data_IF_243811252370
#
_entry.id   IF_243811252370
#
_cell.length_a   1.000
_cell.length_b   1.000
_cell.length_c   1.000
_cell.angle_alpha   90.00
_cell.angle_beta   90.00
_cell.angle_gamma   90.00
#
_symmetry.space_group_name_H-M   'P 1'
#
loop_
_entity.id
_entity.type
_entity.pdbx_description
1 polymer ?
#
# COMPACT_ATOMS: atom_id res chain seq x y z
N UNK A 1 -18.42 -3.01 16.22
CA UNK A 1 -17.02 -2.56 17.02
C UNK A 1 -16.63 -1.73 15.73
N UNK A 2 -15.67 -0.83 16.87
CA UNK A 2 -15.80 0.80 16.50
C UNK A 2 -14.50 1.02 16.76
N UNK A 3 -13.60 0.97 15.86
CA UNK A 3 -11.75 1.60 16.08
C UNK A 3 -11.46 3.05 16.51
N UNK A 4 -10.54 3.06 17.50
CA UNK A 4 -10.24 4.38 17.90
C UNK A 4 -8.83 4.10 17.33
N UNK A 5 -8.14 5.16 16.13
CA UNK A 5 -6.60 5.28 16.21
C UNK A 5 -5.98 6.64 16.94
N UNK A 6 -5.30 6.31 17.64
CA UNK A 6 -5.06 7.59 18.28
C UNK A 6 -3.14 7.60 17.72
N UNK A 7 -2.85 9.17 16.96
CA UNK A 7 -1.44 9.42 16.56
C UNK A 7 -1.25 9.86 18.00
N UNK A 8 -0.06 9.73 18.72
CA UNK A 8 0.68 10.79 19.73
C UNK A 8 1.61 11.46 18.49
N UNK A 9 1.34 13.11 19.07
CA UNK A 9 2.55 13.65 18.47
C UNK A 9 3.90 13.86 19.44
N UNK A 10 4.95 13.52 19.04
CA UNK A 10 5.62 13.65 20.16
C UNK A 10 5.91 15.55 20.35
N UNK A 11 5.81 16.22 20.80
CA UNK A 11 6.48 17.02 21.23
C UNK A 11 7.92 17.22 21.40
N UNK A 12 8.74 18.44 20.98
CA UNK A 12 9.93 18.63 21.15
C UNK A 12 9.93 19.12 22.89
N UNK A 13 10.33 18.49 23.58
CA UNK A 13 10.56 19.22 25.10
C UNK A 13 11.73 19.64 25.42
N UNK A 14 11.96 20.98 25.66
CA UNK A 14 12.74 21.69 25.90
C UNK A 14 12.68 21.82 27.32
N UNK A 15 13.94 21.21 28.12
CA UNK A 15 14.16 20.78 29.51
C UNK A 15 15.05 22.35 29.75
N UNK A 16 14.46 23.33 30.12
CA UNK A 16 14.96 24.25 31.00
C UNK A 16 15.70 24.19 32.25
N UNK A 17 16.76 24.04 32.53
CA UNK A 17 17.31 23.40 33.63
C UNK A 17 17.93 25.66 34.03
N UNK A 18 17.31 25.46 35.06
CA UNK A 18 17.91 26.78 35.64
C UNK A 18 19.10 26.89 36.48
N UNK A 19 20.32 26.72 35.42
CA UNK A 19 21.80 27.31 35.96
C UNK A 19 22.25 27.93 34.89
N UNK A 20 23.24 28.71 35.19
CA UNK A 20 23.95 30.01 34.64
C UNK A 20 25.08 29.50 33.34
N UNK A 21 24.57 28.62 32.81
CA UNK A 21 25.49 28.23 31.70
C UNK A 21 24.00 28.07 30.59
N UNK A 22 23.96 28.33 29.50
CA UNK A 22 23.25 29.10 28.67
C UNK A 22 23.68 28.28 27.25
N UNK A 23 23.82 26.81 27.18
CA UNK A 23 23.93 25.77 25.93
C UNK A 23 22.27 25.24 26.03
N UNK A 24 21.83 25.73 25.09
CA UNK A 24 20.16 25.11 24.67
C UNK A 24 20.81 23.28 23.89
N UNK A 25 20.78 22.79 24.54
CA UNK A 25 20.70 21.24 24.29
C UNK A 25 19.61 20.74 23.40
N UNK A 26 19.28 21.13 22.04
CA UNK A 26 18.09 20.70 21.46
C UNK A 26 18.73 18.89 21.66
N UNK A 27 18.20 18.44 21.90
CA UNK A 27 17.81 16.97 21.29
C UNK A 27 17.17 16.38 20.50
N UNK A 28 17.58 16.58 19.47
CA UNK A 28 16.93 16.10 17.99
C UNK A 28 17.16 14.44 18.04
N UNK A 29 16.01 13.94 18.86
CA UNK A 29 15.82 12.15 18.90
C UNK A 29 15.47 11.86 17.52
N UNK A 30 16.27 12.52 16.34
CA UNK A 30 16.14 11.44 14.91
C UNK A 30 17.15 10.21 14.76
N UNK A 31 16.88 9.06 15.94
CA UNK A 31 17.47 7.98 15.30
C UNK A 31 17.00 6.63 15.81
N UNK A 32 17.73 5.61 15.65
CA UNK A 32 17.32 3.82 15.67
C UNK A 32 16.55 3.98 16.81
N UNK A 33 16.79 4.92 18.41
CA UNK A 33 16.41 4.46 19.59
C UNK A 33 15.13 5.02 20.00
N UNK A 34 14.54 5.90 18.71
CA UNK A 34 13.65 6.50 19.00
C UNK A 34 12.23 5.86 18.64
N UNK A 35 12.05 4.48 18.16
CA UNK A 35 10.79 4.00 18.14
C UNK A 35 10.88 3.19 19.72
N UNK A 36 12.40 2.76 19.71
CA UNK A 36 12.22 1.88 21.20
C UNK A 36 11.76 2.79 22.57
N UNK A 37 12.33 3.90 22.20
CA UNK A 37 12.11 4.69 23.41
C UNK A 37 10.55 5.40 23.66
N UNK A 38 10.07 5.30 21.84
CA UNK A 38 8.48 5.38 22.21
C UNK A 38 7.32 4.64 22.88
N UNK A 39 8.05 3.06 22.67
CA UNK A 39 7.31 1.84 22.54
C UNK A 39 7.62 1.93 24.29
N UNK A 40 8.90 1.96 24.86
CA UNK A 40 8.80 2.09 26.30
C UNK A 40 7.68 3.06 27.26
N UNK A 41 7.56 4.18 26.26
CA UNK A 41 7.19 5.61 27.07
C UNK A 41 5.32 4.74 27.14
N UNK A 42 5.24 4.13 25.81
CA UNK A 42 3.86 3.47 25.84
C UNK A 42 3.17 2.58 26.08
N UNK A 43 4.43 1.33 26.72
CA UNK A 43 4.06 0.46 27.33
C UNK A 43 2.99 0.25 28.80
N UNK A 44 3.31 1.99 29.35
CA UNK A 44 2.07 2.50 30.33
C UNK A 44 0.84 2.78 29.80
N UNK A 45 0.75 2.87 29.16
CA UNK A 45 -0.70 2.88 28.23
C UNK A 45 -0.79 1.99 27.89
N UNK A 46 -0.26 0.85 27.53
CA UNK A 46 -1.22 -0.63 27.07
C UNK A 46 -1.30 -1.50 28.32
N UNK A 47 -0.08 -1.42 29.58
CA UNK A 47 -0.64 -1.88 30.66
C UNK A 47 -2.40 -0.96 31.45
N UNK A 48 -2.46 0.27 31.30
CA UNK A 48 -3.66 0.86 31.83
C UNK A 48 -4.44 0.33 30.85
N UNK A 49 -4.71 0.31 29.33
CA UNK A 49 -5.67 -0.64 28.70
C UNK A 49 -6.17 -1.60 29.05
N UNK A 50 -5.27 -2.72 29.49
CA UNK A 50 -5.04 -3.87 30.03
C UNK A 50 -5.94 -4.13 30.94
N UNK A 51 -5.55 -3.20 32.08
CA UNK A 51 -6.14 -2.72 33.26
C UNK A 51 -8.15 -2.71 33.26
N UNK A 52 -7.97 -2.00 32.60
CA UNK A 52 -9.38 -1.52 32.18
C UNK A 52 -10.15 -2.52 31.37
N UNK A 53 -9.41 -3.86 30.95
CA UNK A 53 -10.55 -4.69 30.18
C UNK A 53 -10.64 -4.37 28.39
N UNK A 54 -9.83 -3.33 27.84
CA UNK A 54 -10.18 -3.13 26.74
C UNK A 54 -9.35 -4.07 25.92
N UNK A 55 -10.03 -4.16 24.88
CA UNK A 55 -9.32 -5.16 23.48
C UNK A 55 -8.82 -4.11 22.92
N UNK A 56 -7.55 -4.25 22.35
CA UNK A 56 -6.72 -2.99 21.20
C UNK A 56 -5.86 -3.32 20.89
N UNK A 57 -4.98 -2.43 19.78
CA UNK A 57 -3.94 -3.09 18.98
C UNK A 57 -2.71 -1.98 18.40
N UNK A 58 -1.46 -2.07 19.36
CA UNK A 58 -1.02 -1.03 18.78
C UNK A 58 0.48 -0.98 18.36
N UNK A 59 0.48 -0.59 17.29
CA UNK A 59 2.05 -0.53 16.74
C UNK A 59 2.63 0.88 16.28
N UNK A 60 3.89 0.90 17.44
CA UNK A 60 4.06 2.15 17.78
C UNK A 60 3.74 3.23 18.46
N UNK A 61 3.53 4.15 17.47
CA UNK A 61 2.02 5.44 18.10
C UNK A 61 1.13 5.35 17.26
N UNK A 62 0.81 4.14 16.37
CA UNK A 62 -0.77 3.90 15.87
C UNK A 62 -1.90 2.87 17.19
N UNK A 63 -2.67 3.45 18.09
CA UNK A 63 -3.21 2.58 18.61
C UNK A 63 -4.46 2.41 17.92
N UNK A 64 -5.19 1.26 18.00
CA UNK A 64 -6.75 1.25 18.20
C UNK A 64 -7.25 0.19 19.15
N UNK A 65 -8.32 0.88 19.47
CA UNK A 65 -9.19 0.54 20.55
C UNK A 65 -10.58 0.05 20.39
N UNK A 66 -10.95 -1.29 20.38
CA UNK A 66 -12.18 -1.70 20.41
C UNK A 66 -12.98 -1.34 21.05
N UNK A 67 -14.32 -1.04 20.95
CA UNK A 67 -15.34 -1.02 21.82
C UNK A 67 -16.44 -0.98 21.06
N UNK A 68 -17.58 -1.77 21.63
CA UNK A 68 -19.37 -1.64 21.33
C UNK A 68 -19.95 -0.59 20.60
N UNK A 69 -20.28 0.60 20.85
CA UNK A 69 -20.48 1.41 20.71
C UNK A 69 -20.01 3.27 20.13
N UNK A 70 -20.28 3.61 19.27
CA UNK A 70 -20.07 5.00 18.96
C UNK A 70 -19.90 5.78 20.75
N UNK A 71 -20.71 5.93 21.54
CA UNK A 71 -20.50 6.72 22.65
C UNK A 71 -19.69 5.70 23.58
N UNK A 72 -19.50 4.68 23.43
CA UNK A 72 -18.56 3.79 24.17
C UNK A 72 -17.03 4.51 23.54
N UNK A 73 -16.85 4.54 22.54
CA UNK A 73 -15.60 5.02 21.55
C UNK A 73 -15.32 6.54 22.14
N UNK A 74 -16.84 7.27 22.07
CA UNK A 74 -16.12 8.78 22.42
C UNK A 74 -15.41 8.66 24.25
N UNK A 75 -16.37 8.07 25.00
CA UNK A 75 -16.01 8.41 26.32
C UNK A 75 -14.57 7.35 26.54
N UNK A 76 -14.19 6.60 25.65
CA UNK A 76 -12.88 5.88 26.05
C UNK A 76 -11.57 7.20 24.95
N UNK A 77 -11.95 7.47 23.98
CA UNK A 77 -10.97 8.49 23.64
C UNK A 77 -10.73 9.85 24.33
N UNK A 78 -11.91 10.16 25.31
CA UNK A 78 -11.49 11.16 26.16
C UNK A 78 -10.88 11.08 27.73
N UNK A 79 -11.20 9.66 27.69
CA UNK A 79 -10.52 8.61 28.94
C UNK A 79 -8.86 8.64 28.66
N UNK A 80 -8.80 7.84 27.36
CA UNK A 80 -7.58 7.85 26.82
C UNK A 80 -6.69 9.36 26.84
N UNK A 81 -7.20 10.37 26.34
CA UNK A 81 -6.90 11.72 25.95
C UNK A 81 -6.08 12.45 27.56
N UNK A 82 -7.29 12.14 28.25
CA UNK A 82 -7.02 13.02 29.76
C UNK A 82 -5.82 11.93 30.67
N UNK A 83 -5.58 10.81 30.35
CA UNK A 83 -4.47 9.58 30.86
C UNK A 83 -3.41 9.74 30.19
N UNK A 84 -3.41 10.48 28.55
CA UNK A 84 -1.62 10.41 27.73
C UNK A 84 -1.16 12.19 28.25
N UNK A 85 -2.26 13.02 28.58
CA UNK A 85 -1.99 14.41 29.00
C UNK A 85 -1.30 13.97 30.50
N UNK A 86 -2.35 13.57 31.44
CA UNK A 86 -2.10 13.83 32.72
C UNK A 86 -0.54 13.33 32.90
N UNK A 87 -0.65 11.89 32.85
CA UNK A 87 0.90 10.77 33.22
C UNK A 87 1.47 10.49 32.24
N UNK A 88 1.62 10.66 31.27
CA UNK A 88 2.79 10.90 29.85
C UNK A 88 3.23 12.52 29.29
N UNK A 89 2.34 13.37 29.31
CA UNK A 89 2.16 14.63 29.05
C UNK A 89 2.37 14.80 27.54
N UNK A 90 1.56 13.63 26.92
CA UNK A 90 1.50 13.39 25.23
C UNK A 90 0.72 13.94 24.94
N UNK A 91 0.20 14.45 24.14
CA UNK A 91 -1.10 15.17 23.08
C UNK A 91 -1.15 14.30 21.81
N UNK A 92 -2.66 13.95 22.48
CA UNK A 92 -3.25 13.04 20.78
C UNK A 92 -3.31 14.53 19.90
N UNK A 93 -3.14 13.45 18.73
CA UNK A 93 -3.20 13.98 17.44
C UNK A 93 -4.67 13.76 17.00
N UNK A 94 -5.73 14.84 17.44
CA UNK A 94 -6.90 15.01 16.73
C UNK A 94 -7.54 14.93 15.71
N UNK A 95 -6.74 15.54 14.29
CA UNK A 95 -6.73 14.99 13.01
C UNK A 95 -6.80 13.78 12.63
N UNK A 96 -5.85 12.94 13.54
CA UNK A 96 -5.55 11.66 12.67
C UNK A 96 -6.83 10.76 13.80
N UNK A 97 -6.90 11.02 14.84
CA UNK A 97 -7.78 10.47 15.97
C UNK A 97 -9.37 10.35 15.42
N UNK A 98 -9.90 9.00 15.22
CA UNK A 98 -11.27 9.76 15.10
C UNK A 98 -12.02 7.93 15.75
N UNK A 99 -13.34 7.95 16.49
CA UNK A 99 -13.79 6.78 16.87
C UNK A 99 -14.94 6.86 15.31
N UNK A 100 -14.93 5.68 14.68
CA UNK A 100 -15.56 4.85 13.52
C UNK A 100 -15.52 3.39 13.57
N UNK A 101 -16.39 3.40 12.41
CA UNK A 101 -16.17 1.53 12.63
C UNK A 101 -15.05 1.64 11.61
N UNK A 102 -14.56 -0.15 11.92
CA UNK A 102 -13.14 -0.79 11.02
C UNK A 102 -13.44 -0.32 9.63
N UNK A 103 -14.02 -0.52 9.03
CA UNK A 103 -14.39 -0.20 7.34
C UNK A 103 -13.87 0.73 7.16
N UNK A 104 -14.03 2.30 7.99
CA UNK A 104 -13.74 3.36 7.27
C UNK A 104 -12.71 3.73 7.96
N UNK A 105 -11.75 2.65 9.02
CA UNK A 105 -10.63 2.85 9.08
C UNK A 105 -9.40 2.04 8.61
N UNK A 106 -8.08 2.39 8.70
CA UNK A 106 -7.16 2.03 8.25
C UNK A 106 -6.19 1.91 9.25
N UNK A 107 -5.05 0.29 9.70
CA UNK A 107 -4.09 0.59 10.38
C UNK A 107 -3.29 -0.31 9.46
N UNK A 108 -2.00 -0.23 8.90
CA UNK A 108 -0.95 -0.59 8.78
C UNK A 108 -1.00 -1.59 7.74
N UNK A 109 -1.84 -0.24 6.72
CA UNK A 109 -2.09 -0.15 4.97
C UNK A 109 -3.45 -1.17 5.28
N UNK A 110 -4.16 -2.11 5.75
CA UNK A 110 -5.44 -2.75 5.94
C UNK A 110 -6.34 -2.01 6.03
N UNK A 111 -7.29 -2.38 5.73
CA UNK A 111 -9.00 -2.00 6.35
C UNK A 111 -9.82 -3.40 6.33
N UNK A 112 -11.02 -3.05 7.31
CA UNK A 112 -12.11 -3.95 7.14
C UNK A 112 -13.24 -3.79 6.19
N UNK A 113 -13.65 -4.92 5.58
CA UNK A 113 -15.21 -5.04 4.76
C UNK A 113 -15.94 -4.46 5.54
N UNK A 114 -17.40 -4.07 5.30
CA UNK A 114 -18.76 -4.56 6.03
C UNK A 114 -19.24 -5.42 6.18
N UNK A 115 -19.88 -5.55 7.03
CA UNK A 115 -20.92 -6.72 7.37
C UNK A 115 -20.47 -7.72 8.49
N UNK A 116 -21.26 -8.63 8.54
CA UNK A 116 -21.37 -9.34 9.74
C UNK A 116 -19.98 -10.28 10.22
N UNK A 117 -19.39 -10.74 8.76
CA UNK A 117 -18.28 -11.11 9.03
C UNK A 117 -17.22 -10.21 8.12
N UNK A 118 -16.37 -9.32 8.95
CA UNK A 118 -15.55 -8.51 8.13
C UNK A 118 -14.25 -9.11 7.67
N UNK A 119 -13.83 -8.81 6.56
CA UNK A 119 -13.01 -9.13 5.81
C UNK A 119 -11.65 -8.41 5.97
N UNK A 120 -10.44 -9.25 5.93
CA UNK A 120 -9.11 -8.06 5.70
C UNK A 120 -8.95 -7.64 4.48
N UNK A 121 -9.13 -6.32 3.95
CA UNK A 121 -8.76 -5.79 2.84
C UNK A 121 -7.51 -4.87 2.47
N UNK A 122 -7.16 -4.77 1.51
CA UNK A 122 -6.00 -3.72 1.26
C UNK A 122 -6.50 -2.30 1.45
N UNK A 123 -6.00 -1.56 2.15
CA UNK A 123 -6.72 0.15 2.50
C UNK A 123 -6.71 0.83 0.61
N UNK A 124 -7.34 1.68 0.51
CA UNK A 124 -7.72 2.30 -0.79
C UNK A 124 -6.16 3.22 -0.98
N UNK A 125 -5.38 3.53 -0.26
CA UNK A 125 -4.15 4.38 -0.16
C UNK A 125 -3.12 3.35 -0.18
N UNK A 126 -2.97 2.12 -0.07
CA UNK A 126 -1.86 1.80 -0.05
C UNK A 126 -1.89 0.91 -1.70
N UNK A 127 -3.10 0.57 -2.03
CA UNK A 127 -3.75 0.50 -3.46
C UNK A 127 -3.17 1.36 -4.43
N UNK A 128 -3.82 2.95 -4.08
CA UNK A 128 -2.90 3.87 -4.91
C UNK A 128 -1.57 4.37 -5.09
N UNK A 129 -1.05 3.79 -3.55
CA UNK A 129 0.70 4.11 -3.67
C UNK A 129 1.38 2.94 -4.46
N UNK A 130 0.76 1.84 -4.70
CA UNK A 130 1.05 0.64 -5.45
C UNK A 130 1.01 0.97 -6.71
N UNK A 131 0.28 1.25 -6.88
CA UNK A 131 -0.16 1.94 -8.60
C UNK A 131 0.43 3.44 -8.87
N UNK A 132 0.67 3.64 -8.24
CA UNK A 132 1.72 5.05 -8.43
C UNK A 132 2.99 4.61 -8.80
N UNK A 133 3.78 3.77 -7.97
CA UNK A 133 4.81 2.89 -8.03
C UNK A 133 5.06 2.25 -9.21
N UNK A 134 4.11 1.24 -9.24
CA UNK A 134 4.24 0.40 -10.81
C UNK A 134 4.41 1.87 -11.83
N UNK A 135 3.34 2.68 -12.11
CA UNK A 135 3.45 3.48 -13.00
C UNK A 135 5.04 4.35 -13.34
N UNK A 136 5.80 4.92 -11.98
CA UNK A 136 6.68 4.96 -12.45
C UNK A 136 7.97 3.95 -13.06
N UNK A 137 7.92 2.54 -12.71
CA UNK A 137 8.53 2.10 -13.21
C UNK A 137 8.14 1.49 -14.46
N UNK A 138 6.88 1.73 -14.89
CA UNK A 138 6.47 1.23 -16.20
C UNK A 138 5.89 2.78 -16.83
N UNK A 139 6.97 3.65 -16.91
CA UNK A 139 6.77 4.94 -17.68
C UNK A 139 7.17 4.18 -19.17
N UNK A 140 6.72 4.50 -20.14
CA UNK A 140 6.34 4.42 -21.61
C UNK A 140 7.94 4.97 -22.13
N UNK A 141 8.22 6.16 -21.56
CA UNK A 141 9.27 6.79 -22.16
C UNK A 141 10.34 6.69 -21.20
N UNK A 142 10.58 5.47 -20.46
CA UNK A 142 11.74 5.22 -19.63
C UNK A 142 13.11 5.11 -20.43
N UNK A 143 12.95 4.31 -21.61
CA UNK A 143 13.72 4.11 -22.85
C UNK A 143 14.71 2.79 -21.89
N UNK A 144 14.11 2.44 -20.97
CA UNK A 144 14.48 0.74 -20.39
C UNK A 144 14.02 -0.67 -21.37
N UNK A 145 14.80 -1.42 -21.43
CA UNK A 145 14.08 -2.35 -22.05
C UNK A 145 13.41 -2.97 -21.56
N UNK A 146 12.46 -3.94 -21.72
CA UNK A 146 10.99 -4.84 -21.20
C UNK A 146 12.12 -5.73 -20.13
N UNK A 147 12.70 -6.74 -20.71
CA UNK A 147 13.59 -7.36 -19.56
C UNK A 147 13.73 -6.37 -17.65
N UNK A 148 14.58 -5.44 -18.49
CA UNK A 148 15.14 -4.72 -17.06
C UNK A 148 13.79 -4.12 -16.15
N UNK A 149 12.71 -3.57 -17.11
CA UNK A 149 11.44 -3.12 -16.58
C UNK A 149 11.19 -4.15 -15.71
N UNK A 150 10.66 -5.16 -16.27
CA UNK A 150 9.79 -7.08 -15.50
C UNK A 150 11.05 -7.16 -14.54
N UNK A 151 12.38 -7.39 -14.56
CA UNK A 151 13.09 -7.79 -13.09
C UNK A 151 12.85 -6.68 -12.14
N UNK A 152 12.80 -5.29 -12.84
CA UNK A 152 12.63 -4.26 -11.17
C UNK A 152 11.27 -4.20 -11.23
N UNK A 153 10.13 -4.43 -11.85
CA UNK A 153 8.84 -4.48 -11.12
C UNK A 153 8.50 -5.72 -10.70
N UNK A 154 9.32 -7.20 -10.78
CA UNK A 154 9.22 -8.51 -10.01
C UNK A 154 9.86 -8.40 -8.33
N UNK A 155 10.86 -7.65 -8.39
CA UNK A 155 11.35 -7.28 -7.20
C UNK A 155 10.57 -6.62 -6.52
N UNK A 156 9.91 -5.42 -6.84
CA UNK A 156 8.67 -4.33 -6.06
C UNK A 156 7.60 -5.20 -5.95
N UNK A 157 6.87 -6.15 -6.41
CA UNK A 157 5.80 -7.21 -6.86
C UNK A 157 5.79 -8.17 -5.47
N UNK A 158 7.34 -8.61 -5.71
CA UNK A 158 7.52 -9.77 -4.06
C UNK A 158 7.40 -8.99 -2.91
N UNK A 159 8.07 -7.99 -2.72
CA UNK A 159 7.85 -7.38 -1.40
C UNK A 159 7.13 -6.96 -1.00
N UNK A 160 5.80 -6.36 -2.07
CA UNK A 160 4.72 -5.92 -1.66
C UNK A 160 3.85 -7.30 -1.60
N UNK A 161 3.93 -8.31 -2.39
CA UNK A 161 3.31 -9.22 -1.68
C UNK A 161 3.57 -10.24 -0.06
N UNK A 162 4.73 -10.21 0.00
CA UNK A 162 4.74 -10.49 1.25
C UNK A 162 4.46 -9.74 2.31
N UNK A 163 4.52 -8.57 1.95
CA UNK A 163 3.38 -7.42 2.67
C UNK A 163 1.55 -7.92 3.04
N UNK A 164 1.49 -7.38 2.15
CA UNK A 164 -0.38 -7.63 1.45
C UNK A 164 -0.53 -8.98 1.09
N UNK A 165 -0.31 -9.85 0.77
CA UNK A 165 -0.58 -11.07 0.52
C UNK A 165 -1.65 -11.63 1.05
N UNK A 166 -1.44 -11.75 2.44
CA UNK A 166 -2.44 -12.31 3.33
C UNK A 166 -3.88 -11.37 3.75
N UNK A 167 -4.15 -10.78 2.13
CA UNK A 167 -5.52 -10.10 2.40
C UNK A 167 -6.50 -10.97 2.04
N UNK A 168 -8.15 -10.65 2.57
CA UNK A 168 -8.73 -12.12 2.18
C UNK A 168 -10.13 -11.54 1.27
N UNK A 169 -8.95 -10.55 0.52
CA UNK A 169 -9.82 -10.19 -0.80
C UNK A 169 -9.35 -10.42 -1.50
N UNK A 170 -8.88 -11.87 -2.57
CA UNK A 170 -7.78 -12.29 -3.40
C UNK A 170 -8.49 -11.48 -4.48
N UNK A 171 -9.58 -10.91 -5.14
CA UNK A 171 -9.68 -10.68 -6.63
C UNK A 171 -9.26 -9.04 -6.56
N UNK A 172 -8.89 -8.49 -5.71
CA UNK A 172 -8.10 -7.00 -5.60
C UNK A 172 -6.90 -7.52 -5.87
N UNK A 173 -6.03 -8.57 -5.74
CA UNK A 173 -4.83 -9.10 -6.12
C UNK A 173 -4.81 -9.54 -7.72
N UNK A 174 -5.61 -9.96 -8.11
CA UNK A 174 -5.78 -10.48 -9.42
C UNK A 174 -5.85 -9.55 -10.37
N UNK A 175 -6.54 -8.42 -10.13
CA UNK A 175 -7.01 -7.05 -10.97
C UNK A 175 -5.66 -6.27 -10.74
N UNK A 176 -4.95 -6.45 -9.89
CA UNK A 176 -4.16 -5.59 -9.80
C UNK A 176 -2.60 -6.23 -11.29
N UNK A 177 -2.66 -8.00 -10.92
CA UNK A 177 -2.03 -8.49 -11.50
C UNK A 177 -2.48 -7.94 -12.96
N UNK A 178 -3.76 -8.08 -13.44
CA UNK A 178 -4.28 -7.93 -15.00
C UNK A 178 -3.79 -6.60 -15.32
N UNK A 179 -3.81 -5.68 -14.41
CA UNK A 179 -3.74 -4.07 -14.83
C UNK A 179 -2.13 -4.20 -15.08
N UNK A 180 -1.30 -5.14 -14.18
CA UNK A 180 0.00 -4.96 -14.63
C UNK A 180 0.33 -5.37 -15.72
N UNK A 181 -0.07 -6.46 -16.12
CA UNK A 181 -0.05 -6.82 -17.44
C UNK A 181 -0.16 -6.15 -18.76
N UNK A 182 -1.54 -5.81 -18.64
CA UNK A 182 -2.10 -4.43 -19.14
C UNK A 182 -1.23 -3.22 -19.74
N UNK A 183 -0.13 -2.63 -18.51
CA UNK A 183 0.86 -1.80 -18.56
C UNK A 183 1.64 -2.02 -19.22
N UNK A 184 2.36 -3.64 -18.72
CA UNK A 184 3.48 -3.72 -19.79
C UNK A 184 3.45 -4.25 -21.19
N UNK A 185 2.15 -4.30 -21.74
CA UNK A 185 1.64 -4.46 -23.05
C UNK A 185 1.42 -3.29 -23.72
N UNK A 186 0.90 -2.39 -22.92
CA UNK A 186 1.15 -1.01 -23.73
C UNK A 186 2.41 -0.45 -23.57
N UNK A 187 3.83 -0.58 -22.46
CA UNK A 187 4.95 -0.20 -23.04
C UNK A 187 5.73 -1.13 -23.92
N UNK A 188 5.42 -2.09 -24.37
CA UNK A 188 5.37 -2.62 -25.26
C UNK A 188 5.07 -2.55 -26.77
N UNK A 189 4.24 -2.42 -26.90
CA UNK A 189 3.34 -1.60 -28.10
C UNK A 189 3.74 0.07 -28.35
N UNK A 190 4.67 0.82 -27.15
CA UNK A 190 5.03 2.11 -27.46
C UNK A 190 6.55 1.95 -27.96
N UNK A 191 7.13 0.94 -27.60
CA UNK A 191 8.15 0.32 -28.05
C UNK A 191 8.70 -0.38 -29.61
N UNK A 192 7.42 -0.35 -29.95
CA UNK A 192 7.40 -0.90 -31.57
C UNK A 192 7.05 0.36 -32.36
N UNK A 193 7.18 1.12 -32.03
CA UNK A 193 7.36 2.29 -32.63
C UNK A 193 6.49 2.72 -34.18
N UNK A 194 6.53 2.14 -35.51
CA UNK A 194 5.84 2.06 -36.68
C UNK A 194 4.90 1.03 -36.13
N UNK A 195 4.15 1.07 -37.47
CA UNK A 195 3.60 0.10 -37.73
C UNK A 195 3.54 -0.99 -38.33
N UNK A 196 4.80 -0.68 -39.36
CA UNK A 196 5.48 -1.98 -40.24
C UNK A 196 5.95 -2.88 -39.23
N UNK A 197 6.57 -2.54 -37.84
CA UNK A 197 7.32 -3.14 -36.44
C UNK A 197 6.09 -3.53 -36.29
N UNK A 198 5.34 -2.82 -35.64
CA UNK A 198 4.31 -3.58 -34.53
C UNK A 198 3.50 -4.36 -35.87
N UNK A 199 3.01 -4.72 -37.00
CA UNK A 199 2.72 -6.36 -37.67
C UNK A 199 3.56 -6.91 -37.43
N UNK A 200 4.63 -6.44 -38.07
CA UNK A 200 5.69 -7.73 -37.98
C UNK A 200 5.94 -8.93 -36.80
N UNK A 201 6.01 -7.59 -35.38
CA UNK A 201 6.18 -8.64 -33.89
C UNK A 201 4.83 -9.24 -33.56
N UNK A 202 3.44 -8.70 -33.94
CA UNK A 202 2.14 -9.66 -34.02
C UNK A 202 2.24 -10.66 -34.72
N UNK A 203 2.71 -10.76 -36.24
CA UNK A 203 3.04 -12.26 -36.76
C UNK A 203 4.20 -12.83 -36.25
N UNK A 204 4.94 -12.29 -35.59
CA UNK A 204 6.54 -13.24 -35.20
C UNK A 204 5.91 -13.71 -33.69
N UNK A 205 4.69 -13.18 -33.19
CA UNK A 205 3.85 -13.86 -32.13
C UNK A 205 2.87 -14.54 -32.11
N UNK A 206 2.68 -15.13 -33.25
CA UNK A 206 1.38 -16.07 -33.77
C UNK A 206 -0.31 -15.16 -34.02
N UNK A 207 0.04 -14.07 -33.99
CA UNK A 207 -1.34 -13.36 -34.57
C UNK A 207 -1.56 -13.41 -36.00
N UNK A 208 -2.82 -13.81 -36.21
CA UNK A 208 -3.11 -14.08 -37.65
C UNK A 208 -3.22 -12.71 -38.50
N UNK A 209 -2.97 -12.96 -39.67
CA UNK A 209 -2.62 -11.75 -40.71
C UNK A 209 -3.17 -10.24 -40.56
N UNK A 210 -4.88 -10.68 -40.63
CA UNK A 210 -5.80 -9.79 -40.75
C UNK A 210 -6.15 -8.71 -39.74
N UNK A 211 -5.81 -9.81 -38.39
CA UNK A 211 -5.80 -8.87 -37.08
C UNK A 211 -4.65 -8.25 -36.86
N UNK A 212 -3.89 -8.71 -37.08
CA UNK A 212 -1.90 -7.81 -36.86
C UNK A 212 -2.11 -6.82 -37.93
N UNK A 213 -2.69 -6.54 -39.31
CA UNK A 213 -2.67 -5.75 -40.23
C UNK A 213 -3.59 -4.67 -39.27
N UNK A 214 -5.14 -4.54 -39.06
CA UNK A 214 -5.98 -3.90 -38.76
C UNK A 214 -5.63 -3.36 -37.24
N UNK A 215 -5.08 -4.44 -36.35
CA UNK A 215 -4.15 -4.10 -34.90
C UNK A 215 -3.12 -2.73 -35.24
N UNK A 216 -1.92 -3.33 -35.97
CA UNK A 216 -0.79 -2.28 -36.72
C UNK A 216 -1.46 -0.65 -37.16
N UNK A 217 -2.19 -1.02 -38.15
CA UNK A 217 -2.78 0.34 -38.68
C UNK A 217 -3.71 0.97 -37.69
N UNK A 218 -4.06 0.87 -36.74
CA UNK A 218 -5.13 1.29 -35.61
C UNK A 218 -4.31 2.71 -35.34
N UNK A 219 -4.87 3.82 -35.07
CA UNK A 219 -4.49 5.13 -34.76
C UNK A 219 -5.07 5.42 -33.05
N UNK A 220 -5.46 3.97 -32.54
CA UNK A 220 -5.73 4.30 -31.14
C UNK A 220 -4.17 4.36 -29.74
N UNK A 221 -4.17 4.84 -28.80
CA UNK A 221 -3.10 5.12 -28.48
C UNK A 221 -2.90 3.60 -27.51
N UNK A 222 -1.67 3.40 -26.77
CA UNK A 222 -1.05 1.88 -26.58
C UNK A 222 -1.97 1.53 -25.17
N UNK A 223 -2.94 2.68 -24.44
CA UNK A 223 -3.65 1.93 -23.37
C UNK A 223 -4.73 1.60 -24.03
N UNK A 224 -5.44 2.30 -24.75
CA UNK A 224 -6.87 1.47 -25.76
C UNK A 224 -6.50 -0.31 -26.30
N UNK A 225 -5.40 0.06 -26.90
CA UNK A 225 -4.90 -1.30 -27.51
C UNK A 225 -3.77 -2.49 -26.75
N UNK A 226 -3.49 -2.39 -25.52
CA UNK A 226 -3.55 -3.22 -24.38
C UNK A 226 -4.12 -4.30 -24.34
N UNK A 227 -5.38 -4.14 -24.16
CA UNK A 227 -6.75 -4.38 -24.07
C UNK A 227 -7.17 -5.56 -25.50
N UNK A 228 -6.23 -4.77 -26.57
CA UNK A 228 -7.16 -5.54 -28.05
C UNK A 228 -6.79 -6.96 -27.96
N UNK A 229 -7.83 -8.36 -28.55
CA UNK A 229 -7.27 -9.26 -28.99
C UNK A 229 -5.60 -9.70 -29.75
N UNK A 230 -5.00 -9.17 -30.59
CA UNK A 230 -3.57 -9.02 -30.90
C UNK A 230 -3.14 -8.89 -29.95
N UNK A 231 -2.86 -8.01 -29.01
CA UNK A 231 -1.80 -8.05 -27.87
C UNK A 231 -2.35 -9.03 -26.75
N UNK A 232 -3.38 -9.35 -26.64
CA UNK A 232 -3.84 -10.79 -25.56
C UNK A 232 -3.13 -11.62 -25.99
N UNK A 233 -3.12 -12.26 -27.40
CA UNK A 233 -2.35 -13.24 -28.19
C UNK A 233 -0.86 -13.22 -28.39
N UNK A 234 -0.49 -12.15 -28.75
CA UNK A 234 1.37 -11.37 -28.86
C UNK A 234 1.92 -11.78 -27.70
N UNK A 235 1.23 -11.47 -26.36
CA UNK A 235 1.62 -10.75 -24.86
C UNK A 235 0.99 -11.28 -23.97
N UNK A 236 0.95 -12.99 -24.20
CA UNK A 236 -0.07 -13.76 -23.73
C UNK A 236 0.46 -13.25 -22.31
N UNK A 237 -0.68 -13.97 -21.03
CA UNK A 237 0.02 -14.28 -19.52
C UNK A 237 1.88 -15.00 -19.40
N UNK A 238 1.50 -16.42 -19.83
CA UNK A 238 2.82 -16.92 -20.12
C UNK A 238 3.98 -16.33 -20.40
N UNK A 239 3.81 -15.41 -21.27
CA UNK A 239 5.00 -14.73 -21.76
C UNK A 239 5.47 -13.78 -20.60
N UNK A 240 5.01 -13.38 -20.03
CA UNK A 240 5.00 -12.21 -18.82
C UNK A 240 5.64 -13.35 -17.73
N UNK A 241 5.20 -14.42 -17.49
CA UNK A 241 5.98 -14.99 -16.12
C UNK A 241 6.42 -16.08 -16.53
N UNK A 242 6.18 -16.82 -17.37
CA UNK A 242 7.45 -17.92 -18.05
C UNK A 242 8.51 -17.18 -18.77
N UNK A 243 8.71 -16.54 -19.58
CA UNK A 243 9.25 -16.08 -20.11
C UNK A 243 10.25 -15.06 -19.93
N UNK A 244 9.50 -13.74 -19.16
CA UNK A 244 9.75 -12.72 -18.40
C UNK A 244 10.66 -12.76 -16.97
N UNK A 245 9.57 -14.03 -16.52
CA UNK A 245 9.74 -14.29 -15.01
C UNK A 245 9.22 -13.00 -14.12
N UNK A 246 7.87 -12.37 -14.64
CA UNK A 246 6.98 -11.31 -13.89
C UNK A 246 6.58 -12.01 -12.49
N UNK A 247 7.05 -11.30 -11.11
CA UNK A 247 6.16 -12.24 -10.00
C UNK A 247 4.42 -11.74 -10.08
N UNK A 248 3.64 -12.74 -9.89
CA UNK A 248 2.38 -12.13 -9.59
C UNK A 248 2.38 -11.76 -8.03
N UNK A 249 1.40 -11.02 -7.67
CA UNK A 249 0.64 -10.40 -6.78
C UNK A 249 -0.48 -11.07 -5.77
N UNK A 250 -0.94 -12.04 -6.79
CA UNK A 250 -2.27 -13.05 -6.58
C UNK A 250 -1.31 -14.20 -6.21
N UNK A 251 -1.75 -14.93 -5.57
CA UNK A 251 -1.28 -16.56 -5.25
C UNK A 251 -1.49 -17.39 -7.03
N UNK A 252 -0.24 -17.66 -7.61
CA UNK A 252 -0.70 -18.41 -8.77
C UNK A 252 -1.59 -19.72 -8.05
N UNK A 253 -2.38 -20.01 -7.84
CA UNK A 253 -3.62 -21.51 -8.11
C UNK A 253 -2.15 -22.41 -8.74
N UNK A 254 -1.04 -22.78 -8.40
CA UNK A 254 -0.67 -23.96 -8.30
C UNK A 254 -1.40 -25.24 -7.22
N UNK A 255 -1.89 -25.35 -7.28
CA UNK A 255 -2.57 -26.44 -6.21
C UNK A 255 -1.98 -27.97 -7.13
#
# INVERSE_FOLDING_TARGET
>A
MLLFASHVKHGTRTIERNRPFKRKVTFCVQGVTSPLLSNLMLDVLDHELERRGHRFARYADDCNIYVRSRRAGERVMASVERFLEKRLKLKVNMAKSAVAPPSQRKFLGFSFTGGATPKRRIAPQALARFKERAREQTRRTRGASLEKIVKELSRYLIGWRGYFGFCETPSVLRALDEWIRRRLRAVVWKQWKRGRTRFAELRRRGVGHELAAQTAGSAHGPWRLSCSPALNIALSNDFFLDRLGLASVAESDTA
#
